data_IF_074525470933
#
_entry.id   IF_074525470933
#
_cell.length_a   1.000
_cell.length_b   1.000
_cell.length_c   1.000
_cell.angle_alpha   90.00
_cell.angle_beta   90.00
_cell.angle_gamma   90.00
#
_symmetry.space_group_name_H-M   'P 1'
#
loop_
_entity.id
_entity.type
_entity.pdbx_description
1 polymer ?
#
# COMPACT_ATOMS: atom_id res chain seq x y z
N UNK A 1 28.60 11.64 44.72
CA UNK A 1 28.29 12.03 43.51
C UNK A 1 26.93 11.40 42.84
N UNK A 2 25.97 11.99 42.45
CA UNK A 2 24.41 11.03 42.52
C UNK A 2 24.42 10.72 40.86
N UNK A 3 24.57 9.10 40.51
CA UNK A 3 24.77 8.29 39.31
C UNK A 3 23.47 8.46 38.50
N UNK A 4 22.92 9.15 37.25
CA UNK A 4 22.04 8.90 36.84
C UNK A 4 21.75 7.67 36.19
N UNK A 5 20.30 7.38 36.76
CA UNK A 5 19.65 6.14 36.26
C UNK A 5 18.94 6.49 34.54
N UNK A 6 20.08 5.59 33.95
CA UNK A 6 19.66 4.96 32.29
C UNK A 6 18.22 4.80 32.63
N UNK A 7 17.37 5.41 31.81
CA UNK A 7 16.01 4.67 31.62
C UNK A 7 16.23 3.83 30.50
N UNK A 8 16.08 1.98 31.06
CA UNK A 8 15.36 1.09 30.27
C UNK A 8 14.17 1.22 29.93
N UNK A 9 14.36 0.88 28.78
CA UNK A 9 13.26 0.82 27.40
C UNK A 9 13.00 -1.00 27.84
N UNK A 10 11.68 -1.10 28.50
CA UNK A 10 10.54 -2.17 28.13
C UNK A 10 9.79 -2.52 27.20
N UNK A 11 10.05 -3.90 26.53
CA UNK A 11 9.42 -4.42 25.05
C UNK A 11 8.19 -4.24 25.43
N UNK A 12 6.74 -3.65 26.12
CA UNK A 12 5.90 -3.21 25.98
C UNK A 12 6.18 -1.87 25.28
N UNK A 13 7.16 -0.86 25.78
CA UNK A 13 6.88 0.38 24.87
C UNK A 13 7.11 0.49 23.47
N UNK A 14 7.77 -0.86 22.92
CA UNK A 14 8.14 -0.89 21.97
C UNK A 14 7.07 -1.36 20.86
N UNK A 15 6.34 -2.23 21.45
CA UNK A 15 4.71 -2.64 20.28
C UNK A 15 3.74 -1.34 20.32
N UNK A 16 3.63 -0.47 21.61
CA UNK A 16 2.87 0.65 21.18
C UNK A 16 3.15 1.87 20.42
N UNK A 17 2.46 1.73 19.63
CA UNK A 17 2.12 2.77 18.36
C UNK A 17 1.90 4.18 19.40
N UNK A 18 2.90 5.28 19.18
CA UNK A 18 1.87 6.95 19.73
C UNK A 18 1.13 7.35 18.70
N UNK A 19 -0.04 7.22 19.27
CA UNK A 19 -1.24 7.89 18.86
C UNK A 19 -1.34 9.34 19.43
N UNK A 20 -0.35 10.31 18.58
CA UNK A 20 -0.83 11.69 18.60
C UNK A 20 -2.03 12.06 18.56
N UNK A 21 -3.42 12.29 19.39
CA UNK A 21 -4.13 13.07 19.18
C UNK A 21 -4.73 13.15 20.56
N UNK A 22 -5.25 14.25 20.69
CA UNK A 22 -5.55 15.10 22.34
C UNK A 22 -6.74 14.30 23.02
N UNK A 23 -6.87 14.41 24.20
CA UNK A 23 -8.26 14.35 24.98
C UNK A 23 -9.59 15.02 24.37
N UNK A 24 -10.63 14.36 24.20
CA UNK A 24 -11.90 14.67 24.65
C UNK A 24 -12.94 13.60 25.13
N UNK A 25 -13.54 14.13 26.19
CA UNK A 25 -14.28 12.69 26.91
C UNK A 25 -15.39 11.75 26.12
N UNK A 26 -15.22 10.69 26.55
CA UNK A 26 -16.10 9.57 27.15
C UNK A 26 -17.38 9.34 27.73
N UNK A 27 -18.52 9.94 27.09
CA UNK A 27 -19.83 9.20 28.11
C UNK A 27 -20.48 8.03 27.67
N UNK A 28 -20.35 7.12 27.97
CA UNK A 28 -21.10 5.86 27.27
C UNK A 28 -22.80 5.92 27.74
N UNK A 29 -23.33 5.76 27.18
CA UNK A 29 -24.75 5.30 26.85
C UNK A 29 -24.88 4.00 25.89
N UNK A 30 -25.58 2.48 26.04
CA UNK A 30 -25.97 1.42 25.79
C UNK A 30 -27.26 1.26 25.20
N UNK A 31 -27.31 0.79 24.20
CA UNK A 31 -28.68 0.00 24.09
C UNK A 31 -28.56 -0.62 22.69
N UNK A 32 -28.51 -2.04 22.98
CA UNK A 32 -28.96 -3.03 21.85
C UNK A 32 -30.53 -3.00 21.31
N UNK A 33 -30.37 -2.88 19.49
CA UNK A 33 -32.04 -3.94 19.11
C UNK A 33 -31.75 -3.86 18.18
N UNK A 34 -32.59 -5.24 17.59
CA UNK A 34 -32.22 -5.79 16.31
C UNK A 34 -33.15 -5.14 14.89
N UNK A 35 -32.86 -4.64 13.85
CA UNK A 35 -33.15 -5.39 12.55
C UNK A 35 -34.94 -5.45 12.12
N UNK A 36 -36.15 -4.59 11.44
CA UNK A 36 -35.66 -4.65 10.12
C UNK A 36 -35.76 -4.00 9.11
N UNK A 37 -35.22 -4.07 7.46
CA UNK A 37 -35.91 -4.23 6.81
C UNK A 37 -36.98 -3.32 6.14
N UNK A 38 -36.40 -1.83 4.95
CA UNK A 38 -37.04 -1.72 4.00
C UNK A 38 -38.08 -0.40 4.27
N UNK A 39 -38.18 0.54 3.33
CA UNK A 39 -37.94 0.50 1.80
C UNK A 39 -37.49 2.07 1.64
N UNK A 40 -36.95 2.42 0.34
CA UNK A 40 -37.39 3.80 -1.00
C UNK A 40 -36.81 5.51 -0.12
N UNK A 41 -36.86 6.24 -0.65
CA UNK A 41 -36.94 6.41 -2.36
C UNK A 41 -35.51 7.63 -2.86
N UNK A 42 -35.24 8.20 -4.15
CA UNK A 42 -34.85 7.39 -5.12
C UNK A 42 -34.06 7.60 -5.97
N UNK A 43 -33.22 6.38 -6.49
CA UNK A 43 -33.17 6.94 -8.05
C UNK A 43 -33.23 8.15 -8.77
N UNK A 44 -31.88 8.19 -9.27
CA UNK A 44 -31.57 8.70 -11.14
C UNK A 44 -30.91 7.17 -11.68
N UNK A 45 -31.76 6.81 -12.95
CA UNK A 45 -31.61 5.55 -13.18
C UNK A 45 -30.84 6.11 -14.64
N UNK A 46 -29.34 5.51 -14.73
CA UNK A 46 -28.82 5.86 -15.61
C UNK A 46 -28.98 4.34 -17.06
N UNK A 47 -30.17 5.12 -18.27
CA UNK A 47 -30.49 4.26 -18.85
C UNK A 47 -29.54 2.96 -20.13
N UNK A 48 -29.85 1.84 -19.98
CA UNK A 48 -30.01 1.31 -21.28
C UNK A 48 -27.93 1.43 -22.13
N UNK A 49 -27.80 0.02 -22.22
CA UNK A 49 -27.51 -0.33 -23.55
C UNK A 49 -26.03 0.00 -24.24
N UNK A 50 -25.08 0.40 -23.85
CA UNK A 50 -23.96 1.32 -24.77
C UNK A 50 -23.34 -0.05 -24.56
N UNK A 51 -23.01 0.04 -26.63
CA UNK A 51 -21.83 -1.37 -26.93
C UNK A 51 -20.75 -0.61 -26.34
N UNK A 52 -20.05 -1.99 -25.91
CA UNK A 52 -18.73 -1.57 -25.59
C UNK A 52 -17.47 -0.70 -26.32
N UNK A 53 -17.58 -1.34 -27.28
CA UNK A 53 -16.57 0.18 -28.41
C UNK A 53 -17.42 1.63 -27.82
N UNK A 54 -18.38 2.06 -27.96
CA UNK A 54 -18.99 3.28 -27.60
C UNK A 54 -18.85 3.93 -26.26
N UNK A 55 -18.80 3.16 -25.24
CA UNK A 55 -18.15 3.61 -23.89
C UNK A 55 -16.30 4.08 -24.26
N UNK A 56 -15.79 3.48 -25.21
CA UNK A 56 -14.52 4.23 -25.04
C UNK A 56 -14.70 5.52 -26.30
N UNK A 57 -15.16 6.06 -26.53
CA UNK A 57 -15.10 7.20 -26.93
C UNK A 57 -14.81 8.23 -25.48
N UNK A 58 -13.54 8.77 -26.22
CA UNK A 58 -12.54 9.50 -25.05
C UNK A 58 -13.82 11.30 -24.64
N UNK A 59 -14.42 11.64 -25.87
CA UNK A 59 -15.33 12.51 -25.75
C UNK A 59 -16.37 12.46 -24.89
N UNK A 60 -16.51 11.08 -24.42
CA UNK A 60 -17.37 11.01 -23.02
C UNK A 60 -16.51 11.00 -21.67
N UNK A 61 -15.63 11.65 -21.85
CA UNK A 61 -14.36 11.60 -20.48
C UNK A 61 -13.57 13.15 -20.78
N UNK A 62 -14.19 14.49 -21.87
CA UNK A 62 -13.40 15.90 -21.58
C UNK A 62 -14.46 16.07 -20.15
N UNK A 63 -13.44 16.84 -19.25
CA UNK A 63 -13.54 17.55 -18.32
C UNK A 63 -13.73 16.39 -16.98
N UNK A 64 -13.85 15.07 -17.40
CA UNK A 64 -13.99 14.13 -16.11
C UNK A 64 -13.02 13.58 -15.74
N UNK A 65 -12.73 13.27 -14.12
CA UNK A 65 -11.49 12.56 -13.71
C UNK A 65 -12.35 11.22 -13.64
N UNK A 66 -10.99 10.54 -14.84
CA UNK A 66 -11.30 9.13 -14.05
C UNK A 66 -10.31 8.70 -13.55
N UNK A 67 -11.06 7.66 -12.28
CA UNK A 67 -10.46 7.52 -11.32
C UNK A 67 -9.68 5.98 -11.37
N UNK A 68 -10.60 4.82 -11.70
CA UNK A 68 -10.25 3.51 -12.46
C UNK A 68 -8.97 3.76 -13.62
N UNK A 69 -7.95 3.17 -12.96
CA UNK A 69 -6.73 3.21 -13.77
C UNK A 69 -6.86 1.34 -14.84
N UNK A 70 -7.32 0.85 -14.65
CA UNK A 70 -7.95 -0.52 -15.31
C UNK A 70 -8.80 0.29 -16.65
N UNK A 71 -9.59 1.05 -16.51
CA UNK A 71 -10.35 2.08 -17.40
C UNK A 71 -9.41 3.35 -18.10
N UNK A 72 -9.04 4.02 -17.67
CA UNK A 72 -7.83 5.01 -18.53
C UNK A 72 -6.97 4.07 -18.96
N UNK A 73 -6.04 3.27 -18.53
CA UNK A 73 -5.56 2.00 -19.69
C UNK A 73 -6.22 1.40 -21.00
N UNK A 74 -7.43 1.23 -20.74
CA UNK A 74 -8.01 0.70 -21.79
C UNK A 74 -8.11 2.24 -22.78
N UNK A 75 -9.22 3.07 -22.29
CA UNK A 75 -8.80 4.30 -23.24
C UNK A 75 -7.61 4.72 -23.98
N UNK A 76 -6.66 4.27 -23.65
CA UNK A 76 -5.11 4.84 -24.07
C UNK A 76 -4.68 3.66 -25.09
N UNK A 77 -4.57 2.60 -25.08
CA UNK A 77 -4.74 1.54 -25.58
C UNK A 77 -5.65 1.37 -26.98
N UNK A 78 -6.88 1.42 -26.61
CA UNK A 78 -7.91 0.50 -27.60
C UNK A 78 -8.68 1.67 -27.30
N UNK A 79 -8.71 3.06 -27.25
CA UNK A 79 -10.34 3.77 -27.49
C UNK A 79 -11.28 3.45 -28.88
N UNK A 80 -12.26 4.30 -29.04
CA UNK A 80 -13.17 3.82 -30.14
C UNK A 80 -12.04 4.42 -31.15
N UNK A 81 -12.41 4.55 -32.30
CA UNK A 81 -12.30 4.70 -33.78
C UNK A 81 -12.94 4.74 -34.43
N UNK A 82 -13.60 5.33 -35.43
CA UNK A 82 -14.51 5.42 -36.48
C UNK A 82 -14.24 4.34 -37.04
N UNK A 83 -14.90 3.62 -38.47
CA UNK A 83 -14.92 2.75 -39.35
C UNK A 83 -14.42 3.11 -40.47
N UNK A 84 -13.68 2.36 -41.32
CA UNK A 84 -13.79 2.99 -43.00
C UNK A 84 -14.21 3.47 -43.40
N UNK A 85 -15.64 3.11 -43.24
CA UNK A 85 -17.23 3.37 -43.86
C UNK A 85 -18.17 4.87 -43.24
N UNK A 86 -17.47 5.64 -42.24
CA UNK A 86 -18.11 6.31 -41.26
C UNK A 86 -18.13 7.30 -42.24
N UNK A 87 -19.24 8.06 -42.04
CA UNK A 87 -19.54 9.10 -42.62
C UNK A 87 -19.78 10.24 -41.52
N UNK A 88 -18.61 11.07 -41.62
CA UNK A 88 -18.07 12.45 -41.03
C UNK A 88 -18.72 13.62 -41.17
N UNK A 89 -19.10 14.16 -40.32
CA UNK A 89 -20.02 15.80 -40.51
C UNK A 89 -19.23 16.49 -40.85
N UNK A 90 -20.81 17.46 -42.04
CA UNK A 90 -19.63 18.76 -43.02
C UNK A 90 -19.64 20.17 -42.17
N UNK A 91 -18.69 20.46 -41.37
CA UNK A 91 -18.98 21.55 -40.52
C UNK A 91 -18.49 22.92 -41.32
N UNK A 92 -18.49 23.21 -42.36
CA UNK A 92 -18.24 24.28 -43.47
C UNK A 92 -19.10 24.64 -44.17
N UNK A 93 -19.23 25.87 -45.14
CA UNK A 93 -19.30 26.25 -46.72
C UNK A 93 -18.77 25.99 -47.51
N UNK A 94 -17.72 24.85 -47.25
CA UNK A 94 -16.37 24.47 -48.19
C UNK A 94 -16.50 23.14 -48.41
N UNK A 95 -17.90 22.52 -47.55
CA UNK A 95 -17.94 20.97 -47.37
C UNK A 95 -16.65 19.66 -46.65
N UNK A 96 -15.88 20.74 -46.01
CA UNK A 96 -15.22 19.98 -45.64
C UNK A 96 -15.37 19.29 -44.32
N UNK A 97 -14.69 17.64 -43.64
CA UNK A 97 -14.88 16.81 -43.47
C UNK A 97 -13.63 16.02 -42.78
N UNK A 98 -13.49 15.83 -41.44
CA UNK A 98 -12.28 15.12 -40.92
C UNK A 98 -12.02 14.17 -42.11
N UNK A 99 -10.61 13.46 -41.94
CA UNK A 99 -9.89 12.71 -42.92
C UNK A 99 -9.43 11.85 -41.83
N UNK A 100 -9.72 10.35 -42.33
CA UNK A 100 -8.99 9.51 -41.69
C UNK A 100 -7.67 8.87 -41.53
N UNK A 101 -7.17 9.40 -42.25
CA UNK A 101 -5.59 9.26 -42.57
C UNK A 101 -4.78 10.23 -41.44
N UNK A 102 -5.90 11.28 -40.63
CA UNK A 102 -4.98 11.75 -39.40
C UNK A 102 -5.01 10.92 -38.84
N UNK A 103 -5.26 10.28 -38.26
CA UNK A 103 -5.51 8.89 -37.21
C UNK A 103 -4.50 7.98 -37.27
N UNK A 104 -4.11 7.74 -38.09
CA UNK A 104 -2.68 6.91 -39.00
C UNK A 104 -1.27 7.80 -38.62
N UNK A 105 -1.76 9.52 -39.06
CA UNK A 105 -0.49 10.46 -39.44
C UNK A 105 -0.16 10.19 -37.78
N UNK A 106 -1.23 10.85 -36.53
CA UNK A 106 -1.29 11.67 -35.75
C UNK A 106 -1.63 10.27 -34.44
N UNK A 107 -0.74 9.45 -33.75
CA UNK A 107 -0.94 8.00 -32.97
C UNK A 107 -2.21 8.71 -31.55
N UNK A 108 -1.56 10.04 -31.17
CA UNK A 108 -2.37 10.63 -30.08
C UNK A 108 -4.20 11.21 -30.33
N UNK A 109 -4.43 11.33 -31.99
CA UNK A 109 -5.21 11.63 -32.00
C UNK A 109 -6.70 10.78 -32.74
N UNK A 110 -7.72 11.27 -31.95
CA UNK A 110 -8.72 10.24 -32.07
C UNK A 110 -10.05 11.59 -32.52
N UNK A 111 -11.49 11.20 -32.93
CA UNK A 111 -12.26 11.20 -33.57
C UNK A 111 -13.36 10.87 -32.23
N UNK A 112 -14.25 11.50 -31.50
CA UNK A 112 -15.08 11.63 -30.93
C UNK A 112 -16.58 11.60 -31.44
N UNK A 113 -17.38 10.49 -31.60
CA UNK A 113 -18.87 10.72 -32.31
C UNK A 113 -19.67 11.35 -31.08
N UNK A 114 -19.50 11.34 -29.86
CA UNK A 114 -20.41 12.35 -28.94
C UNK A 114 -20.23 13.66 -29.32
N UNK A 115 -19.04 14.00 -29.55
CA UNK A 115 -18.76 15.25 -29.70
C UNK A 115 -18.66 16.12 -31.21
N UNK A 116 -18.70 14.90 -31.97
CA UNK A 116 -18.68 15.19 -33.48
C UNK A 116 -16.92 15.92 -34.24
N UNK A 117 -15.92 15.97 -33.18
CA UNK A 117 -14.52 16.56 -33.62
C UNK A 117 -13.43 15.31 -33.06
N UNK A 118 -12.68 16.31 -33.33
CA UNK A 118 -11.02 15.91 -33.00
C UNK A 118 -10.72 16.09 -31.38
N UNK A 119 -9.86 15.05 -30.87
CA UNK A 119 -9.62 15.55 -29.98
C UNK A 119 -8.04 14.55 -29.58
N UNK A 120 -7.23 14.82 -28.54
CA UNK A 120 -6.13 14.50 -28.20
C UNK A 120 -6.10 13.20 -26.69
N UNK A 121 -6.32 11.83 -27.02
CA UNK A 121 -6.82 11.01 -26.04
C UNK A 121 -5.65 10.83 -25.01
N UNK A 122 -4.38 11.45 -24.86
CA UNK A 122 -3.45 11.50 -23.89
C UNK A 122 -3.82 12.74 -23.40
N UNK A 123 -4.06 13.98 -24.08
CA UNK A 123 -3.97 14.88 -23.19
C UNK A 123 -5.81 15.02 -22.29
N UNK A 124 -6.71 14.88 -23.26
CA UNK A 124 -8.04 14.88 -22.54
C UNK A 124 -7.57 13.53 -21.04
N UNK A 125 -6.76 12.79 -21.15
CA UNK A 125 -6.67 11.68 -19.72
C UNK A 125 -5.76 12.32 -18.51
N UNK A 126 -5.14 13.08 -18.71
CA UNK A 126 -4.09 13.91 -18.25
C UNK A 126 -3.65 15.20 -18.27
N UNK A 127 -4.38 15.78 -18.61
CA UNK A 127 -4.49 17.82 -18.73
C UNK A 127 -4.65 18.15 -17.61
N UNK A 128 -5.64 17.43 -16.64
CA UNK A 128 -5.73 17.81 -15.21
C UNK A 128 -4.19 17.65 -13.80
N UNK A 129 -3.78 16.71 -14.57
CA UNK A 129 -2.37 16.52 -13.65
C UNK A 129 -1.12 17.48 -14.55
N UNK A 130 -1.34 17.76 -15.53
CA UNK A 130 0.02 18.59 -16.07
C UNK A 130 -0.37 20.06 -15.96
N UNK A 131 -1.38 20.67 -15.91
CA UNK A 131 -1.66 21.99 -15.49
C UNK A 131 -1.56 22.53 -14.16
N UNK A 132 -0.67 23.11 -13.78
CA UNK A 132 -0.22 23.83 -12.55
C UNK A 132 -1.13 24.55 -12.48
N UNK A 133 -1.63 24.69 -11.11
CA UNK A 133 -2.73 25.75 -10.77
C UNK A 133 -2.48 27.44 -10.88
N UNK A 134 -1.17 27.74 -11.63
CA UNK A 134 -0.84 28.96 -11.78
C UNK A 134 -0.40 28.78 -13.24
N UNK A 135 -0.28 28.19 -13.71
CA UNK A 135 0.22 27.85 -15.35
C UNK A 135 -1.10 28.47 -16.66
N UNK A 136 -1.06 29.64 -17.04
CA UNK A 136 -1.86 30.27 -17.87
C UNK A 136 -2.15 30.06 -19.05
N UNK A 137 -1.44 28.81 -19.53
CA UNK A 137 -2.07 28.16 -21.10
C UNK A 137 -3.33 27.74 -21.05
N UNK A 138 -3.99 28.48 -21.42
CA UNK A 138 -5.90 28.19 -22.17
C UNK A 138 -5.37 26.61 -23.38
N UNK A 139 -5.61 25.43 -22.29
CA UNK A 139 -6.08 24.24 -23.51
C UNK A 139 -7.37 24.66 -23.66
N UNK A 140 -7.42 24.63 -24.82
CA UNK A 140 -8.46 25.05 -26.14
C UNK A 140 -9.33 23.76 -27.05
N UNK A 141 -8.52 24.09 -27.73
CA UNK A 141 -8.84 22.93 -29.19
C UNK A 141 -8.19 21.78 -28.01
N UNK A 142 -8.53 21.00 -29.20
CA UNK A 142 -8.24 19.12 -29.19
C UNK A 142 -8.25 18.78 -27.26
N UNK A 143 -8.54 19.30 -26.28
CA UNK A 143 -8.32 18.94 -25.26
C UNK A 143 -10.01 19.61 -24.10
N UNK A 144 -10.09 20.46 -24.09
CA UNK A 144 -11.54 21.02 -23.46
C UNK A 144 -12.56 20.85 -24.15
N UNK A 145 -11.89 21.12 -25.51
CA UNK A 145 -13.41 21.44 -26.97
C UNK A 145 -12.85 20.35 -28.02
N UNK A 146 -13.69 19.70 -28.81
CA UNK A 146 -13.20 19.03 -30.13
C UNK A 146 -12.94 20.02 -31.03
N UNK A 147 -12.18 19.86 -31.35
CA UNK A 147 -11.50 20.43 -32.98
C UNK A 147 -12.33 19.66 -33.99
N UNK A 148 -12.89 20.82 -34.50
CA UNK A 148 -13.99 20.89 -35.86
C UNK A 148 -12.97 21.90 -36.89
N UNK A 149 -12.27 22.39 -36.58
CA UNK A 149 -11.38 23.52 -38.07
C UNK A 149 -11.10 22.86 -38.91
N UNK A 150 -11.43 21.85 -39.83
CA UNK A 150 -10.93 21.54 -40.85
C UNK A 150 -9.99 21.81 -41.91
N UNK A 151 -9.92 23.07 -42.20
CA UNK A 151 -9.01 24.32 -42.53
C UNK A 151 -7.29 24.42 -42.29
N UNK A 152 -7.62 24.48 -41.29
CA UNK A 152 -6.39 24.86 -40.42
C UNK A 152 -5.51 23.43 -39.24
N UNK A 153 -6.42 22.09 -39.94
CA UNK A 153 -6.57 20.70 -38.65
C UNK A 153 -5.06 20.62 -38.73
N UNK A 154 -3.74 20.74 -40.07
CA UNK A 154 -2.53 20.22 -40.00
C UNK A 154 -1.62 21.04 -39.35
N UNK A 155 -1.92 22.12 -39.16
CA UNK A 155 -1.01 23.11 -38.37
C UNK A 155 -1.31 23.31 -36.70
N UNK A 156 -2.36 22.92 -36.31
CA UNK A 156 -3.08 22.96 -35.61
C UNK A 156 -2.77 21.86 -34.65
N UNK A 157 -2.91 20.37 -35.70
CA UNK A 157 -2.31 19.30 -35.30
C UNK A 157 -0.95 19.08 -34.87
N UNK A 158 0.25 19.94 -35.40
CA UNK A 158 1.26 20.25 -35.34
C UNK A 158 2.00 20.87 -34.45
N UNK A 159 1.33 22.35 -34.31
CA UNK A 159 1.09 23.53 -32.95
C UNK A 159 1.33 22.18 -31.58
N UNK A 160 -0.35 21.54 -31.39
CA UNK A 160 -0.58 20.59 -30.57
C UNK A 160 0.39 19.76 -29.98
N UNK A 161 1.35 18.84 -31.06
CA UNK A 161 2.04 18.08 -31.04
C UNK A 161 3.27 18.67 -30.43
N UNK A 162 3.68 19.98 -30.87
CA UNK A 162 4.90 20.42 -30.08
C UNK A 162 4.73 21.44 -28.81
N UNK A 163 3.50 21.62 -28.50
CA UNK A 163 3.15 22.30 -27.13
C UNK A 163 3.78 21.31 -26.27
N UNK A 164 4.29 22.14 -24.93
CA UNK A 164 5.03 21.28 -23.78
C UNK A 164 4.09 20.34 -22.91
N UNK A 165 2.85 21.03 -23.02
CA UNK A 165 1.91 20.42 -22.06
C UNK A 165 1.87 19.09 -22.99
N UNK A 166 1.58 19.24 -24.23
CA UNK A 166 1.46 17.55 -24.96
C UNK A 166 3.04 16.57 -24.88
N UNK A 167 3.64 17.60 -24.89
CA UNK A 167 5.08 16.47 -24.46
C UNK A 167 4.96 15.95 -22.96
N UNK A 168 4.75 16.75 -22.02
CA UNK A 168 4.55 16.15 -20.61
C UNK A 168 3.44 15.54 -20.23
N UNK A 169 2.03 15.35 -21.02
CA UNK A 169 1.28 14.09 -21.17
C UNK A 169 1.39 12.51 -21.97
N UNK A 170 2.54 13.24 -22.50
CA UNK A 170 3.16 12.23 -23.30
C UNK A 170 3.44 11.03 -22.31
N UNK A 171 4.66 11.87 -22.08
CA UNK A 171 6.31 11.22 -21.13
C UNK A 171 4.85 10.49 -19.82
N UNK A 172 3.42 11.13 -19.17
CA UNK A 172 2.79 10.67 -18.19
C UNK A 172 2.45 9.36 -18.17
N UNK A 173 1.45 9.50 -20.08
CA UNK A 173 0.76 8.37 -20.15
C UNK A 173 2.13 7.41 -21.02
N UNK A 174 2.95 7.25 -21.26
CA UNK A 174 3.91 6.26 -21.52
C UNK A 174 4.66 5.76 -19.97
N UNK A 175 5.04 6.67 -18.89
CA UNK A 175 5.41 6.01 -17.71
C UNK A 175 3.81 5.49 -17.05
N UNK A 176 2.43 5.70 -17.27
CA UNK A 176 1.33 4.92 -16.92
C UNK A 176 1.20 4.19 -17.19
N UNK A 177 1.21 3.80 -18.61
CA UNK A 177 1.15 2.16 -19.40
C UNK A 177 2.15 1.63 -19.07
N UNK A 178 3.85 1.98 -18.62
CA UNK A 178 4.75 1.33 -18.30
C UNK A 178 4.44 0.42 -16.93
N UNK A 179 3.58 1.25 -15.61
CA UNK A 179 3.45 1.07 -14.84
C UNK A 179 2.28 0.17 -14.87
N UNK A 180 1.67 0.04 -16.20
CA UNK A 180 0.18 -0.61 -16.20
C UNK A 180 1.45 -2.25 -16.53
N UNK A 181 2.15 -1.90 -17.71
CA UNK A 181 2.45 -2.86 -18.19
C UNK A 181 3.41 -4.11 -17.35
N UNK A 182 4.28 -3.58 -16.45
CA UNK A 182 5.52 -3.89 -15.98
C UNK A 182 4.53 -4.22 -14.63
N UNK A 183 4.35 -5.28 -14.04
CA UNK A 183 3.85 -5.42 -12.76
C UNK A 183 4.68 -5.43 -11.38
N UNK A 184 5.57 -4.37 -11.71
CA UNK A 184 5.89 -3.55 -10.64
C UNK A 184 5.07 -3.10 -9.64
N UNK A 185 5.74 -3.53 -8.18
CA UNK A 185 4.13 -3.41 -6.74
C UNK A 185 4.63 -1.59 -6.69
N UNK A 186 2.95 -1.24 -6.58
CA UNK A 186 3.02 0.08 -5.86
C UNK A 186 4.20 0.19 -5.21
N UNK A 187 4.71 1.62 -4.71
CA UNK A 187 5.44 2.21 -3.47
C UNK A 187 4.65 1.99 -2.49
N UNK A 188 3.29 2.00 -2.44
CA UNK A 188 2.65 1.45 -0.79
C UNK A 188 2.81 -0.36 -1.12
N UNK A 189 2.44 -0.73 -1.75
CA UNK A 189 3.09 -2.63 -1.44
C UNK A 189 4.55 -2.71 -1.26
N UNK A 190 5.25 -1.97 -1.93
CA UNK A 190 6.93 -2.05 -2.35
C UNK A 190 7.34 -1.52 -0.05
N UNK A 191 6.57 -0.64 0.64
CA UNK A 191 6.83 -0.47 1.70
C UNK A 191 6.36 -1.27 2.54
N UNK A 192 4.61 -2.29 2.43
CA UNK A 192 4.70 -3.10 3.03
C UNK A 192 5.01 -4.40 3.29
N UNK A 193 5.71 -4.69 2.00
CA UNK A 193 6.61 -5.65 2.07
C UNK A 193 8.11 -5.74 2.55
N UNK A 194 8.37 -4.34 2.70
CA UNK A 194 10.07 -4.27 3.38
C UNK A 194 9.74 -4.05 4.71
N UNK A 195 8.37 -3.30 5.50
CA UNK A 195 7.96 -3.38 6.26
C UNK A 195 7.56 -4.80 7.08
N UNK A 196 7.43 -5.70 6.19
CA UNK A 196 7.12 -7.43 6.45
C UNK A 196 7.94 -7.68 6.59
N UNK A 197 9.29 -7.75 5.73
CA UNK A 197 10.46 -8.39 5.46
C UNK A 197 11.15 -8.32 6.97
N UNK A 198 11.19 -6.66 7.34
CA UNK A 198 11.53 -6.17 8.86
C UNK A 198 11.16 -6.93 9.89
N UNK A 199 9.55 -6.94 9.99
CA UNK A 199 8.82 -7.79 11.25
C UNK A 199 9.17 -9.12 11.11
N UNK A 200 9.73 -9.92 10.32
CA UNK A 200 9.79 -11.35 10.12
C UNK A 200 11.59 -10.98 10.44
N UNK A 201 12.28 -10.86 9.89
CA UNK A 201 13.84 -10.47 10.60
C UNK A 201 13.53 -10.49 12.00
N UNK A 202 12.85 -9.22 12.64
CA UNK A 202 12.91 -8.93 13.90
C UNK A 202 12.55 -10.37 14.77
N UNK A 203 11.55 -10.67 14.12
CA UNK A 203 11.02 -12.02 14.62
C UNK A 203 11.73 -13.13 15.00
N UNK A 204 12.29 -13.52 13.58
CA UNK A 204 13.93 -14.67 13.45
C UNK A 204 14.88 -14.28 14.48
N UNK A 205 15.22 -13.11 15.23
CA UNK A 205 16.15 -13.08 16.03
C UNK A 205 15.47 -13.16 17.55
N UNK A 206 14.03 -13.18 17.80
CA UNK A 206 13.78 -12.91 19.13
C UNK A 206 12.93 -14.56 19.28
N UNK A 207 12.77 -15.24 17.98
CA UNK A 207 12.86 -17.14 18.57
C UNK A 207 13.87 -17.50 18.99
N UNK A 208 14.85 -17.62 18.56
CA UNK A 208 15.40 -18.11 19.70
C UNK A 208 16.02 -18.45 21.09
N UNK A 209 15.62 -17.13 21.55
CA UNK A 209 15.48 -16.13 22.49
C UNK A 209 14.70 -16.57 23.75
N UNK A 210 13.71 -16.68 22.76
CA UNK A 210 11.71 -17.05 23.47
C UNK A 210 12.34 -18.75 23.76
N UNK A 211 12.60 -19.48 22.40
CA UNK A 211 13.21 -20.99 22.82
C UNK A 211 13.82 -21.57 23.75
N UNK A 212 14.88 -20.37 24.27
CA UNK A 212 16.05 -21.12 25.08
C UNK A 212 15.15 -20.49 26.61
N UNK A 213 14.59 -19.95 26.53
CA UNK A 213 13.39 -19.65 28.22
C UNK A 213 12.62 -20.66 27.75
N UNK A 214 11.77 -20.73 27.05
CA UNK A 214 11.08 -22.19 27.04
C UNK A 214 11.64 -23.54 27.69
N UNK A 215 12.55 -23.21 26.95
CA UNK A 215 13.37 -24.59 27.23
C UNK A 215 13.94 -24.88 28.73
N UNK A 216 14.30 -24.23 28.72
CA UNK A 216 14.52 -23.84 30.23
C UNK A 216 13.69 -23.94 31.30
N UNK A 217 12.92 -23.52 31.00
CA UNK A 217 11.47 -23.91 32.07
C UNK A 217 10.69 -25.27 32.34
N UNK A 218 10.93 -25.83 30.78
CA UNK A 218 10.14 -27.47 30.60
C UNK A 218 11.47 -28.25 31.23
N UNK A 219 12.87 -27.56 31.33
CA UNK A 219 13.67 -28.76 31.97
C UNK A 219 14.03 -28.52 33.25
N UNK A 220 13.58 -27.90 33.89
CA UNK A 220 13.50 -27.10 35.40
C UNK A 220 14.88 -26.59 35.63
N UNK A 221 15.44 -26.04 34.19
CA UNK A 221 17.00 -25.11 34.64
C UNK A 221 16.45 -23.99 34.69
N UNK A 222 17.51 -23.73 36.12
CA UNK A 222 17.69 -22.29 36.65
C UNK A 222 18.45 -21.11 35.54
N UNK A 223 17.58 -20.05 34.82
CA UNK A 223 17.94 -18.98 33.98
C UNK A 223 19.07 -18.95 34.27
N UNK A 224 19.34 -18.09 35.32
CA UNK A 224 20.46 -16.70 35.71
C UNK A 224 21.69 -17.72 36.39
N UNK A 225 23.07 -17.12 36.82
CA UNK A 225 23.74 -17.79 37.37
C UNK A 225 24.34 -16.23 38.41
N UNK A 226 25.53 -16.02 38.77
CA UNK A 226 26.07 -15.31 39.71
C UNK A 226 25.75 -13.40 39.31
N UNK A 227 26.26 -13.79 37.79
CA UNK A 227 26.12 -12.57 37.16
C UNK A 227 25.69 -12.69 35.51
N UNK A 228 24.50 -12.06 35.01
CA UNK A 228 23.86 -12.40 33.88
C UNK A 228 23.76 -11.12 33.34
N UNK A 229 24.94 -10.01 33.71
CA UNK A 229 25.43 -8.49 32.95
C UNK A 229 26.20 -8.44 31.84
N UNK A 230 26.15 -7.90 30.71
CA UNK A 230 27.60 -7.52 30.35
C UNK A 230 26.89 -7.84 29.09
N UNK A 231 28.49 -7.95 27.73
CA UNK A 231 27.89 -8.49 26.74
C UNK A 231 28.15 -10.11 26.52
N UNK A 232 27.64 -11.05 25.57
CA UNK A 232 27.06 -12.16 26.02
C UNK A 232 28.62 -12.76 25.91
N UNK A 233 29.22 -12.50 25.10
CA UNK A 233 30.29 -12.92 24.29
C UNK A 233 31.77 -12.54 25.41
N UNK A 234 31.45 -12.11 26.24
CA UNK A 234 32.28 -11.40 27.05
C UNK A 234 32.35 -12.31 28.33
N UNK A 235 32.77 -13.71 28.35
CA UNK A 235 32.97 -14.83 29.09
C UNK A 235 33.99 -14.41 29.82
N UNK A 236 34.08 -14.56 31.41
CA UNK A 236 35.73 -15.02 32.12
C UNK A 236 35.28 -16.06 32.66
N UNK A 237 35.99 -16.80 33.23
CA UNK A 237 35.95 -18.61 33.34
C UNK A 237 35.43 -18.23 34.86
N UNK A 238 35.75 -17.42 35.70
CA UNK A 238 35.14 -17.32 36.95
C UNK A 238 34.03 -16.48 37.41
N UNK A 239 33.82 -16.67 36.18
CA UNK A 239 31.79 -16.15 36.69
C UNK A 239 30.70 -16.84 35.37
N UNK A 240 29.74 -17.31 36.49
CA UNK A 240 29.02 -18.04 36.06
C UNK A 240 27.74 -17.09 35.75
N UNK A 241 27.40 -16.81 34.19
CA UNK A 241 26.62 -15.83 33.59
C UNK A 241 24.84 -16.34 33.47
N UNK A 242 24.36 -17.79 33.39
CA UNK A 242 23.28 -18.40 34.30
C UNK A 242 23.68 -19.29 32.47
N UNK A 243 22.46 -20.49 32.71
CA UNK A 243 22.10 -21.34 31.82
C UNK A 243 21.58 -20.84 30.47
N UNK A 244 20.61 -19.80 30.79
CA UNK A 244 19.98 -18.97 29.63
C UNK A 244 21.70 -18.30 28.59
N UNK A 245 22.18 -17.73 29.18
CA UNK A 245 23.11 -17.13 28.60
C UNK A 245 24.26 -17.96 27.79
N UNK A 246 24.32 -19.05 28.63
CA UNK A 246 25.05 -20.28 28.03
C UNK A 246 24.32 -21.14 26.65
N UNK A 247 23.34 -21.41 27.15
CA UNK A 247 22.44 -22.00 26.18
C UNK A 247 22.56 -21.14 24.90
N UNK A 248 22.19 -19.46 24.73
CA UNK A 248 22.35 -19.03 23.58
C UNK A 248 23.58 -18.91 23.25
N UNK A 249 24.91 -18.91 23.81
CA UNK A 249 25.85 -19.51 23.14
C UNK A 249 26.48 -20.42 22.37
N UNK A 250 25.62 -21.40 23.12
CA UNK A 250 25.96 -22.62 22.71
C UNK A 250 24.69 -22.86 21.34
N UNK A 251 23.62 -22.63 21.03
CA UNK A 251 22.87 -21.90 19.63
C UNK A 251 23.84 -21.13 18.92
N UNK A 252 24.62 -20.43 18.75
CA UNK A 252 25.67 -19.60 18.30
C UNK A 252 26.68 -20.64 17.71
N UNK A 253 27.18 -21.19 18.73
CA UNK A 253 28.21 -22.48 18.11
C UNK A 253 27.93 -23.53 17.45
N UNK A 254 26.43 -23.62 17.25
CA UNK A 254 25.79 -24.45 16.54
C UNK A 254 25.07 -24.37 15.44
N UNK A 255 25.75 -23.06 15.12
CA UNK A 255 25.50 -22.63 13.75
C UNK A 255 24.12 -21.52 13.58
N UNK A 256 23.54 -21.14 14.48
CA UNK A 256 22.75 -20.39 14.42
C UNK A 256 23.15 -18.54 14.25
N UNK A 257 23.48 -18.66 13.05
CA UNK A 257 24.23 -17.26 12.28
C UNK A 257 23.06 -15.82 12.77
N UNK A 258 22.21 -16.00 12.49
CA UNK A 258 20.79 -15.16 13.21
C UNK A 258 20.89 -14.55 14.03
N UNK A 259 21.12 -15.37 15.55
CA UNK A 259 21.50 -15.17 16.38
C UNK A 259 22.57 -14.41 16.76
N UNK A 260 23.53 -15.20 16.43
CA UNK A 260 24.67 -14.79 16.29
C UNK A 260 25.17 -13.21 15.90
N UNK A 261 24.59 -12.89 14.69
CA UNK A 261 25.05 -11.34 13.99
C UNK A 261 23.64 -10.47 14.94
N UNK A 262 22.85 -10.71 15.35
CA UNK A 262 22.15 -10.21 16.59
C UNK A 262 22.85 -9.71 17.76
N UNK A 263 23.07 -10.88 18.46
CA UNK A 263 24.30 -10.89 19.68
C UNK A 263 25.07 -9.59 19.41
N UNK A 264 25.78 -9.87 18.07
CA UNK A 264 26.83 -9.15 18.35
C UNK A 264 27.04 -7.59 17.97
N UNK A 265 25.69 -7.08 16.72
CA UNK A 265 25.79 -6.28 16.13
C UNK A 265 24.12 -5.46 16.61
N UNK A 266 23.62 -5.57 17.58
CA UNK A 266 22.78 -5.02 17.94
C UNK A 266 23.06 -3.90 19.10
N UNK A 267 22.16 -2.72 19.23
CA UNK A 267 22.44 -1.73 20.15
C UNK A 267 22.39 -2.77 21.60
N UNK A 268 22.70 -2.03 22.96
CA UNK A 268 22.69 -2.87 24.13
C UNK A 268 21.20 -3.02 24.77
N UNK A 269 20.34 -1.45 24.30
CA UNK A 269 18.98 -1.83 24.62
C UNK A 269 18.03 -2.82 23.93
N UNK A 270 18.49 -3.21 22.68
CA UNK A 270 17.77 -3.99 21.67
C UNK A 270 18.38 -5.57 21.52
N UNK A 271 19.25 -5.88 22.36
CA UNK A 271 19.83 -7.42 22.44
C UNK A 271 18.82 -8.35 23.22
N UNK A 272 17.86 -7.92 23.59
CA UNK A 272 16.79 -8.78 24.34
C UNK A 272 17.19 -9.53 25.79
N UNK A 273 18.59 -10.01 25.84
CA UNK A 273 18.73 -10.57 26.94
C UNK A 273 18.78 -10.57 28.32
N UNK A 274 18.41 -9.10 28.73
CA UNK A 274 18.54 -8.98 29.92
C UNK A 274 17.94 -9.32 31.15
N UNK A 275 17.90 -8.94 32.48
CA UNK A 275 16.93 -9.72 33.37
C UNK A 275 15.69 -9.32 33.68
N UNK A 276 15.08 -8.20 32.57
CA UNK A 276 13.98 -7.05 32.68
C UNK A 276 13.34 -8.22 31.35
N UNK A 277 14.26 -8.38 30.60
CA UNK A 277 13.21 -8.86 29.00
C UNK A 277 13.10 -10.42 29.58
N UNK A 278 13.83 -11.29 29.81
CA UNK A 278 13.57 -12.33 30.66
C UNK A 278 12.68 -12.33 31.48
N UNK A 279 12.03 -11.95 32.58
CA UNK A 279 11.10 -11.73 33.42
C UNK A 279 9.59 -11.32 32.46
N UNK A 280 9.83 -10.73 31.38
CA UNK A 280 8.44 -10.39 30.74
C UNK A 280 8.40 -11.15 29.62
N UNK A 281 9.62 -11.77 29.22
CA UNK A 281 9.10 -12.80 28.45
C UNK A 281 8.52 -14.29 29.31
N UNK A 282 8.90 -14.34 30.32
CA UNK A 282 8.44 -15.47 31.83
C UNK A 282 6.95 -14.76 31.43
N UNK A 283 6.93 -14.26 31.69
CA UNK A 283 5.49 -13.30 32.24
C UNK A 283 4.55 -14.16 30.92
N UNK A 284 4.60 -13.37 29.91
CA UNK A 284 4.42 -13.62 28.65
C UNK A 284 4.07 -14.88 28.41
N UNK A 285 5.13 -15.86 28.40
CA UNK A 285 4.77 -17.30 28.52
C UNK A 285 4.22 -17.82 29.65
N UNK A 286 3.90 -17.42 31.09
CA UNK A 286 3.16 -17.82 31.62
C UNK A 286 1.21 -17.59 31.52
N UNK A 287 1.15 -16.24 31.06
CA UNK A 287 -0.22 -15.98 30.38
C UNK A 287 -0.72 -16.48 29.24
N UNK A 288 0.46 -16.68 28.33
CA UNK A 288 -0.21 -17.36 27.67
C UNK A 288 -0.37 -18.92 27.51
N UNK A 289 0.09 -19.79 28.53
CA UNK A 289 -0.51 -21.10 28.90
C UNK A 289 -1.71 -21.01 29.72
N UNK A 290 -1.96 -19.65 30.90
CA UNK A 290 -3.16 -19.91 31.45
C UNK A 290 -4.39 -19.88 30.52
N UNK A 291 -4.30 -19.07 29.73
CA UNK A 291 -5.29 -18.60 28.76
C UNK A 291 -5.43 -19.59 27.60
N UNK A 292 -4.34 -20.51 27.43
CA UNK A 292 -5.03 -21.70 26.41
C UNK A 292 -5.11 -22.60 27.75
N UNK A 293 -5.20 -23.28 28.83
CA UNK A 293 -5.63 -24.29 29.55
C UNK A 293 -7.11 -23.56 30.08
N UNK A 294 -7.42 -22.15 30.52
CA UNK A 294 -8.66 -21.39 30.57
C UNK A 294 -9.42 -22.08 29.51
N UNK A 295 -9.25 -21.89 28.41
CA UNK A 295 -9.92 -22.16 27.12
C UNK A 295 -10.40 -23.55 26.98
N UNK A 296 -9.42 -24.28 26.99
CA UNK A 296 -9.18 -25.94 27.04
C UNK A 296 -10.61 -26.26 28.36
N UNK A 297 -10.29 -25.77 29.07
CA UNK A 297 -11.18 -26.04 30.15
C UNK A 297 -12.76 -25.73 30.12
N UNK A 298 -12.76 -24.41 29.82
CA UNK A 298 -14.04 -23.84 29.56
C UNK A 298 -14.75 -24.85 28.38
N UNK A 299 -14.20 -25.40 27.43
CA UNK A 299 -14.63 -25.76 26.01
C UNK A 299 -14.80 -27.86 26.08
N UNK A 300 -14.04 -28.15 27.29
CA UNK A 300 -14.48 -29.52 27.91
C UNK A 300 -16.00 -29.78 28.66
N UNK A 301 -16.43 -28.56 28.85
CA UNK A 301 -17.72 -28.81 29.72
C UNK A 301 -17.38 -29.32 31.08
N UNK A 302 -18.68 -29.13 31.92
CA UNK A 302 -18.31 -29.74 32.99
C UNK A 302 -19.06 -31.11 33.21
N UNK A 303 -18.27 -32.21 33.05
CA UNK A 303 -18.14 -33.86 33.73
C UNK A 303 -19.27 -33.59 34.67
N UNK A 304 -20.33 -33.20 35.49
CA UNK A 304 -21.26 -33.75 36.52
C UNK A 304 -21.80 -34.84 36.44
N UNK A 305 -20.31 -35.84 37.34
CA UNK A 305 -20.70 -37.40 37.71
C UNK A 305 -21.32 -37.32 38.86
N UNK A 306 -22.62 -37.07 39.15
CA UNK A 306 -23.36 -37.39 40.30
C UNK A 306 -23.42 -38.58 39.80
N UNK A 307 -23.24 -39.12 41.28
CA UNK A 307 -23.28 -40.67 41.44
C UNK A 307 -23.88 -40.95 43.30
#
# INVERSE_FOLDING_TARGET
MKRSMSTQSSIFNFFHKKNNQGELDSELISTEEEIPCASTTEKSVLDSTLEIPKLRDVGRYVNVRITEDKFKYDLLKNPWLPSSNYNFPVVSKRKLKFQMSWLSRFSWLVYSEKLEGALCKICVLFSNECIGKGSNQKVGALVSKPFIKWKDALECFKLHSNADYHKLSVIRADEFLKMMDSKKPDISIAIDSAYKNLVLENRAKLVPIIETIIFCGRQEMALRGDNDSGHIFSNSDDNNDGNFRSLLRFRVQSGDLTLKAHLENSAANAVYISPLIQNELIHICGTYIQTQLVTKIKQAGFFFNFS
#
